data_IF_119369241402
#
_entry.id   IF_119369241402
#
_cell.length_a   1.000
_cell.length_b   1.000
_cell.length_c   1.000
_cell.angle_alpha   90.00
_cell.angle_beta   90.00
_cell.angle_gamma   90.00
#
_symmetry.space_group_name_H-M   'P 1'
#
loop_
_entity.id
_entity.type
_entity.pdbx_description
1 polymer ?
#
# COMPACT_ATOMS: atom_id res chain seq x y z
N UNK A 1 20.54 -6.24 17.20
CA UNK A 1 20.42 -7.51 16.46
C UNK A 1 21.46 -7.73 15.25
N UNK A 2 20.56 -7.26 14.17
CA UNK A 2 20.84 -7.78 12.65
C UNK A 2 22.34 -6.61 12.74
N UNK A 3 22.66 -5.54 13.19
CA UNK A 3 23.85 -4.46 13.61
C UNK A 3 25.17 -5.49 13.73
N UNK A 4 24.66 -6.48 14.68
CA UNK A 4 25.54 -7.17 15.68
C UNK A 4 26.30 -8.48 14.73
N UNK A 5 25.17 -9.00 14.13
CA UNK A 5 25.93 -10.17 13.02
C UNK A 5 26.62 -10.04 11.96
N UNK A 6 26.60 -8.29 11.47
CA UNK A 6 27.11 -8.32 10.43
C UNK A 6 28.46 -6.89 10.62
N UNK A 7 28.74 -7.38 11.87
CA UNK A 7 30.13 -6.51 12.28
C UNK A 7 30.31 -4.68 11.89
N UNK A 8 28.95 -4.39 11.57
CA UNK A 8 28.39 -2.98 11.56
C UNK A 8 28.71 -1.82 12.48
N UNK A 9 29.07 -2.40 14.06
CA UNK A 9 29.32 -1.64 14.99
C UNK A 9 30.76 -0.95 14.65
N UNK A 10 31.82 -1.98 14.08
CA UNK A 10 33.47 -1.32 13.45
C UNK A 10 33.10 -0.07 12.42
N UNK A 11 32.22 0.05 12.03
CA UNK A 11 32.04 1.28 10.99
C UNK A 11 31.47 2.40 11.81
N UNK A 12 30.66 2.07 12.89
CA UNK A 12 30.04 3.12 13.16
C UNK A 12 30.70 3.74 15.27
N UNK A 13 31.80 3.09 15.16
CA UNK A 13 32.41 3.77 16.68
C UNK A 13 31.74 4.98 17.02
N UNK A 14 31.06 5.33 18.00
CA UNK A 14 30.54 6.52 19.09
C UNK A 14 31.60 7.48 18.13
N UNK A 15 31.64 8.43 17.44
CA UNK A 15 32.34 9.64 16.99
C UNK A 15 32.24 10.46 18.50
N UNK A 16 32.96 11.16 19.17
CA UNK A 16 32.60 11.94 20.16
C UNK A 16 31.58 12.96 20.15
N UNK A 17 30.54 12.96 21.01
CA UNK A 17 29.61 13.64 20.75
C UNK A 17 30.11 15.17 20.54
N UNK A 18 29.83 15.91 19.27
CA UNK A 18 29.97 17.34 18.76
C UNK A 18 28.60 18.48 19.34
N UNK A 19 29.06 18.76 20.60
CA UNK A 19 27.43 19.51 21.10
C UNK A 19 27.67 20.59 19.95
N UNK A 20 28.86 21.15 19.19
CA UNK A 20 28.17 22.19 18.26
C UNK A 20 27.16 21.65 17.29
N UNK A 21 27.59 20.62 16.54
CA UNK A 21 26.38 20.00 15.85
C UNK A 21 24.88 19.70 16.29
N UNK A 22 25.28 19.06 17.29
CA UNK A 22 23.75 18.81 17.80
C UNK A 22 22.94 19.89 18.49
N UNK A 23 23.71 21.23 18.79
CA UNK A 23 23.23 22.61 18.96
C UNK A 23 22.92 23.46 17.60
N UNK A 24 23.49 23.17 16.25
CA UNK A 24 23.06 23.33 15.43
C UNK A 24 22.24 22.60 14.36
N UNK A 25 21.62 21.53 15.27
CA UNK A 25 20.50 20.51 14.69
C UNK A 25 19.49 20.93 15.89
N UNK A 26 19.44 21.66 16.30
CA UNK A 26 18.20 21.79 17.65
C UNK A 26 17.89 23.29 16.89
N UNK A 27 18.88 24.24 16.66
CA UNK A 27 18.64 25.60 16.07
C UNK A 27 17.72 25.33 14.71
N UNK A 28 18.06 24.86 14.44
CA UNK A 28 17.57 24.51 12.60
C UNK A 28 16.44 23.86 12.88
N UNK A 29 16.35 22.38 13.34
CA UNK A 29 15.17 22.35 14.11
C UNK A 29 14.15 23.34 14.78
N UNK A 30 14.37 23.79 15.13
CA UNK A 30 13.24 25.37 15.99
C UNK A 30 13.52 26.10 14.75
N UNK A 31 14.41 26.82 13.71
CA UNK A 31 13.97 27.74 12.83
C UNK A 31 13.12 26.74 11.79
N UNK A 32 12.80 25.24 11.77
CA UNK A 32 12.12 24.52 10.56
C UNK A 32 10.78 24.92 11.04
N UNK A 33 10.67 25.06 12.78
CA UNK A 33 9.19 24.97 13.04
C UNK A 33 8.96 26.47 12.99
N UNK A 34 9.32 27.40 13.42
CA UNK A 34 9.54 28.30 13.19
C UNK A 34 8.85 28.93 11.79
N UNK A 35 9.40 28.33 10.97
CA UNK A 35 9.35 28.47 8.94
C UNK A 35 8.01 27.64 8.75
N UNK A 36 7.59 26.51 9.60
CA UNK A 36 6.39 26.10 9.44
C UNK A 36 5.29 26.62 9.34
N UNK A 37 5.48 27.95 9.96
CA UNK A 37 3.99 28.94 10.07
C UNK A 37 4.05 29.73 9.31
N UNK A 38 4.60 30.28 8.03
CA UNK A 38 4.36 30.68 6.91
C UNK A 38 4.85 29.75 5.70
N UNK A 39 3.36 29.90 4.36
CA UNK A 39 3.53 29.19 3.64
C UNK A 39 4.85 29.15 2.68
N UNK A 40 5.11 30.52 2.20
CA UNK A 40 6.51 30.32 1.19
C UNK A 40 7.39 29.72 2.05
N UNK A 41 7.54 29.34 3.08
CA UNK A 41 9.07 29.07 3.69
C UNK A 41 8.85 27.33 3.82
N UNK A 42 7.75 26.76 3.49
CA UNK A 42 7.41 25.27 3.83
C UNK A 42 8.53 25.16 2.49
N UNK A 43 8.29 24.82 1.09
CA UNK A 43 9.10 24.35 0.29
C UNK A 43 10.52 24.52 0.33
N UNK A 44 11.21 25.53 0.74
CA UNK A 44 12.75 25.56 0.97
C UNK A 44 12.90 25.22 2.30
N UNK A 45 12.17 24.45 3.17
CA UNK A 45 12.86 24.17 4.04
C UNK A 45 12.49 22.89 3.78
N UNK A 46 11.88 21.93 2.99
CA UNK A 46 11.85 20.58 2.67
C UNK A 46 12.86 20.61 1.58
N UNK A 47 12.94 21.07 0.87
CA UNK A 47 14.13 20.91 -0.12
C UNK A 47 15.64 20.84 0.76
N UNK A 48 16.00 21.79 1.25
CA UNK A 48 17.35 21.70 2.78
C UNK A 48 17.18 20.35 3.26
N UNK A 49 16.28 20.17 3.79
CA UNK A 49 15.74 19.14 4.78
C UNK A 49 15.99 17.69 3.97
N UNK A 50 15.52 18.05 2.66
CA UNK A 50 16.02 16.49 1.49
C UNK A 50 17.11 16.73 1.15
N UNK A 51 17.35 17.74 0.68
CA UNK A 51 19.61 17.85 0.78
C UNK A 51 20.02 17.50 1.34
N UNK A 52 19.77 17.12 2.98
CA UNK A 52 20.80 17.23 4.16
C UNK A 52 20.44 15.75 4.33
N UNK A 53 19.46 15.19 4.52
CA UNK A 53 19.08 13.99 4.19
C UNK A 53 19.96 12.83 3.05
N UNK A 54 19.61 13.28 2.29
CA UNK A 54 20.28 12.73 0.92
C UNK A 54 21.90 12.67 1.60
N UNK A 55 22.44 13.59 1.62
CA UNK A 55 23.85 13.74 1.97
C UNK A 55 24.16 13.13 3.44
N UNK A 56 23.46 13.04 4.25
CA UNK A 56 23.45 11.68 5.23
C UNK A 56 23.56 10.71 4.78
N UNK A 57 22.28 10.09 3.85
CA UNK A 57 22.27 8.96 3.45
C UNK A 57 23.42 8.37 2.14
N UNK A 58 23.95 9.28 2.06
CA UNK A 58 25.21 9.17 0.91
C UNK A 58 26.29 8.96 1.82
N UNK A 59 26.52 9.45 2.41
CA UNK A 59 27.77 8.62 3.65
C UNK A 59 27.57 7.44 4.14
N UNK A 60 26.57 6.98 4.48
CA UNK A 60 25.84 5.41 5.03
C UNK A 60 26.19 4.85 3.41
N UNK A 61 26.03 4.94 2.48
CA UNK A 61 26.04 4.04 1.16
C UNK A 61 27.32 4.17 0.38
N UNK A 62 28.51 5.31 1.10
CA UNK A 62 29.90 5.15 0.42
C UNK A 62 30.47 3.83 1.37
N UNK A 63 30.04 3.87 2.41
CA UNK A 63 30.79 3.15 3.61
C UNK A 63 30.21 1.94 3.62
N UNK A 64 29.14 1.70 3.21
CA UNK A 64 28.52 0.06 3.54
C UNK A 64 28.85 -0.64 1.96
N UNK A 65 28.87 -1.77 1.77
CA UNK A 65 29.59 -2.74 0.93
C UNK A 65 27.71 -3.34 0.51
N UNK A 66 27.16 -3.30 -0.65
CA UNK A 66 26.01 -4.32 -0.71
C UNK A 66 26.59 -5.76 -0.58
N UNK A 67 25.11 -6.62 0.30
CA UNK A 67 25.39 -8.14 0.17
C UNK A 67 24.67 -8.48 -0.99
N UNK A 68 24.87 -9.52 -1.57
CA UNK A 68 23.72 -10.21 -2.49
C UNK A 68 22.91 -11.28 -2.06
N UNK A 69 23.07 -11.47 -1.17
CA UNK A 69 22.27 -11.87 -0.39
C UNK A 69 20.78 -11.65 0.69
N UNK A 70 20.82 -10.70 1.19
CA UNK A 70 20.50 -9.06 1.62
C UNK A 70 19.08 -9.18 0.58
N UNK A 71 17.55 -8.88 1.28
CA UNK A 71 16.76 -9.24 0.70
C UNK A 71 15.72 -7.65 1.97
N UNK A 72 15.68 -7.12 1.30
CA UNK A 72 14.90 -5.67 2.58
C UNK A 72 13.75 -5.41 1.76
N UNK A 73 12.66 -6.23 2.94
CA UNK A 73 10.94 -5.93 2.52
C UNK A 73 10.35 -4.85 3.01
N UNK A 74 9.24 -3.98 2.40
CA UNK A 74 8.12 -3.03 2.68
C UNK A 74 7.04 -3.36 2.25
N UNK A 75 5.88 -2.86 3.02
CA UNK A 75 4.34 -3.41 2.33
C UNK A 75 3.92 -1.76 3.02
N UNK A 76 3.04 -0.89 2.35
CA UNK A 76 2.65 0.37 2.57
C UNK A 76 3.68 1.51 3.44
N UNK A 77 4.80 1.12 3.10
CA UNK A 77 5.62 2.49 4.06
C UNK A 77 5.60 1.71 5.60
N UNK A 78 5.85 0.36 5.82
CA UNK A 78 6.27 -0.35 6.97
C UNK A 78 5.04 -0.59 7.99
N UNK A 79 3.60 -0.45 7.07
CA UNK A 79 2.47 0.12 7.93
C UNK A 79 1.77 -1.77 8.16
N UNK A 80 1.67 -2.41 7.44
CA UNK A 80 1.26 -3.80 7.53
C UNK A 80 2.41 -5.06 7.17
N UNK A 81 1.77 -5.85 7.21
CA UNK A 81 2.70 -7.32 7.00
C UNK A 81 1.85 -7.80 6.25
N UNK A 82 1.90 -7.87 4.62
CA UNK A 82 0.73 -8.52 3.70
C UNK A 82 1.23 -8.22 1.89
N UNK A 83 0.18 -8.20 1.47
CA UNK A 83 0.24 -8.09 0.06
C UNK A 83 1.14 -8.52 -0.91
N UNK A 84 2.03 -8.30 -1.91
CA UNK A 84 2.88 -9.17 -3.38
C UNK A 84 4.18 -9.21 -2.18
N UNK A 85 4.93 -7.86 -1.28
CA UNK A 85 5.97 -8.08 -0.59
C UNK A 85 5.93 -9.52 0.36
N UNK A 86 4.49 -9.75 0.90
CA UNK A 86 4.87 -11.32 1.79
C UNK A 86 4.40 -11.94 1.07
N UNK A 87 3.69 -12.32 -0.08
CA UNK A 87 3.71 -13.39 -0.87
C UNK A 87 5.47 -13.64 -1.21
N UNK A 88 6.04 -12.62 -1.66
CA UNK A 88 7.55 -13.31 -2.39
C UNK A 88 8.16 -13.80 -1.26
N UNK A 89 7.96 -13.19 -0.39
CA UNK A 89 8.81 -13.41 1.37
C UNK A 89 8.73 -15.12 1.78
N UNK A 90 7.31 -15.13 2.06
CA UNK A 90 6.87 -16.48 2.31
C UNK A 90 6.86 -17.73 1.21
N UNK A 91 7.19 -17.00 -0.60
CA UNK A 91 7.53 -18.32 -1.14
C UNK A 91 8.90 -18.65 -1.19
N UNK A 92 9.77 -17.44 -0.97
CA UNK A 92 11.18 -17.52 -0.19
C UNK A 92 11.89 -18.42 0.81
N UNK A 93 10.81 -18.51 2.10
CA UNK A 93 10.88 -19.20 3.29
C UNK A 93 10.95 -20.52 2.91
N UNK A 94 10.14 -20.87 2.04
CA UNK A 94 9.64 -21.97 1.63
C UNK A 94 10.42 -23.35 0.49
N UNK A 95 11.40 -22.15 -0.15
CA UNK A 95 12.20 -22.43 -1.24
C UNK A 95 13.93 -22.88 -0.44
N UNK A 96 14.29 -23.91 -1.04
CA UNK A 96 15.86 -24.29 -0.28
C UNK A 96 17.06 -23.05 -0.88
N UNK A 97 16.55 -22.75 -2.17
CA UNK A 97 17.48 -21.60 -2.87
C UNK A 97 17.47 -20.13 -2.03
N UNK A 98 16.73 -20.09 -1.33
CA UNK A 98 16.95 -18.88 -0.24
C UNK A 98 17.38 -19.61 1.14
N UNK A 99 17.89 -20.34 1.63
CA UNK A 99 18.03 -20.88 2.52
C UNK A 99 19.56 -20.01 3.47
N UNK A 100 20.24 -19.39 2.48
CA UNK A 100 21.48 -18.91 2.80
C UNK A 100 21.58 -17.27 2.50
N UNK A 101 19.92 -16.83 2.51
CA UNK A 101 19.61 -15.44 2.70
C UNK A 101 18.98 -15.11 3.44
N UNK A 102 19.44 -13.46 3.70
CA UNK A 102 19.16 -12.51 4.75
C UNK A 102 17.80 -11.90 4.49
N UNK A 103 16.98 -11.82 4.95
CA UNK A 103 15.66 -10.97 5.06
C UNK A 103 15.46 -9.85 5.95
N UNK A 104 15.15 -8.80 5.46
CA UNK A 104 14.85 -7.54 6.44
C UNK A 104 13.84 -6.88 6.16
N UNK A 105 12.78 -6.99 7.17
CA UNK A 105 11.72 -6.29 7.00
C UNK A 105 11.19 -5.03 8.01
N UNK A 106 11.21 -4.26 7.06
CA UNK A 106 11.27 -2.51 7.37
C UNK A 106 9.29 -2.07 7.69
N UNK A 107 9.56 -1.78 9.16
CA UNK A 107 8.02 -1.59 9.44
C UNK A 107 8.00 -0.16 10.07
N UNK A 108 7.19 0.90 10.08
CA UNK A 108 6.75 1.92 11.01
C UNK A 108 6.67 1.60 12.70
N UNK A 109 6.09 0.16 12.53
CA UNK A 109 5.41 -0.01 14.29
C UNK A 109 5.90 -1.46 14.31
N UNK A 110 7.04 -1.84 14.56
CA UNK A 110 8.08 -3.30 14.36
C UNK A 110 6.99 -4.17 15.81
N UNK A 111 6.77 -3.68 16.88
CA UNK A 111 6.44 -4.24 18.04
C UNK A 111 4.96 -5.32 17.30
N UNK A 112 4.53 -4.75 16.34
CA UNK A 112 3.09 -5.16 15.73
C UNK A 112 3.48 -6.63 14.87
N UNK A 113 4.46 -6.56 14.74
CA UNK A 113 5.29 -7.60 13.64
C UNK A 113 6.17 -8.49 14.21
N UNK A 114 6.42 -8.90 15.09
CA UNK A 114 7.86 -9.92 16.01
C UNK A 114 7.51 -11.06 15.73
N UNK A 115 6.65 -11.17 15.39
CA UNK A 115 6.22 -12.85 14.91
C UNK A 115 6.86 -13.29 13.24
N UNK A 116 7.45 -12.28 12.93
CA UNK A 116 8.54 -12.40 11.49
C UNK A 116 9.60 -13.06 12.21
N UNK A 117 10.14 -12.52 13.25
CA UNK A 117 11.40 -12.86 13.76
C UNK A 117 11.57 -14.58 14.24
N UNK A 118 10.13 -15.15 14.24
CA UNK A 118 10.11 -16.67 14.54
C UNK A 118 10.79 -17.60 13.13
N UNK A 119 10.81 -16.91 12.16
CA UNK A 119 11.28 -17.16 11.08
C UNK A 119 12.90 -17.01 10.87
N UNK A 120 13.19 -18.28 10.04
CA UNK A 120 15.18 -17.87 9.86
C UNK A 120 15.57 -16.81 9.55
N UNK A 121 17.05 -16.60 9.33
CA UNK A 121 17.14 -15.47 8.88
C UNK A 121 16.81 -14.27 8.55
N UNK A 122 15.48 -13.66 9.67
CA UNK A 122 14.30 -12.72 9.19
C UNK A 122 15.01 -12.00 10.29
N UNK A 123 15.08 -10.49 10.02
CA UNK A 123 15.21 -9.21 11.32
C UNK A 123 14.32 -8.20 10.66
N UNK A 124 13.99 -7.77 11.60
CA UNK A 124 12.89 -6.19 11.40
C UNK A 124 14.33 -5.02 11.75
N UNK A 125 14.05 -3.82 10.79
CA UNK A 125 14.33 -2.59 10.86
C UNK A 125 13.02 -1.18 10.86
N UNK A 126 13.13 -0.06 11.83
CA UNK A 126 12.31 0.84 11.97
C UNK A 126 11.90 1.34 10.86
N UNK A 127 11.21 2.05 10.20
CA UNK A 127 11.35 2.94 9.00
C UNK A 127 11.71 4.32 9.67
N UNK A 128 12.33 4.97 8.82
CA UNK A 128 13.02 6.19 8.88
C UNK A 128 14.09 6.63 10.09
N UNK A 129 14.87 5.22 10.29
CA UNK A 129 15.51 4.99 10.84
C UNK A 129 17.05 5.34 10.45
N UNK A 130 17.96 5.38 11.20
CA UNK A 130 19.70 5.43 11.30
C UNK A 130 20.08 3.38 9.94
N UNK A 131 19.37 2.79 11.08
CA UNK A 131 18.97 0.96 10.79
C UNK A 131 18.53 0.50 9.68
N UNK A 132 17.17 1.73 9.07
CA UNK A 132 16.62 1.35 7.91
C UNK A 132 17.74 2.06 7.09
N UNK A 133 18.21 3.31 6.86
CA UNK A 133 19.20 3.81 6.13
C UNK A 133 20.24 2.60 6.03
N UNK A 134 21.23 1.99 7.25
CA UNK A 134 21.92 0.82 6.88
C UNK A 134 21.27 -0.29 6.67
N UNK A 135 20.45 -0.39 6.59
CA UNK A 135 19.54 -2.14 5.84
C UNK A 135 19.15 -1.73 4.50
N UNK A 136 18.91 -0.69 3.88
CA UNK A 136 18.86 -0.22 2.40
C UNK A 136 19.95 -0.16 1.43
N UNK A 137 21.27 0.53 2.68
CA UNK A 137 22.49 0.59 1.81
C UNK A 137 23.21 -0.46 1.81
N UNK A 138 22.54 -2.09 2.46
CA UNK A 138 23.60 -3.27 2.44
C UNK A 138 22.76 -4.18 1.73
N UNK A 139 21.21 -4.20 1.50
CA UNK A 139 20.65 -4.72 0.71
C UNK A 139 20.74 -5.12 -0.73
N UNK A 140 20.68 -5.75 -1.18
CA UNK A 140 20.67 -6.34 -2.98
C UNK A 140 19.36 -6.01 -3.68
N UNK A 141 18.33 -6.37 -3.21
CA UNK A 141 17.56 -6.54 -3.26
C UNK A 141 16.43 -5.87 -2.36
N UNK A 142 15.52 -5.12 -3.12
CA UNK A 142 14.23 -3.57 -1.97
C UNK A 142 12.56 -4.08 -2.94
N UNK A 143 12.51 -5.43 -1.96
CA UNK A 143 10.97 -5.60 -2.43
C UNK A 143 9.94 -4.92 -1.87
N UNK A 144 8.91 -3.75 -2.80
CA UNK A 144 8.30 -2.67 -1.94
C UNK A 144 6.89 -2.69 -3.37
N UNK A 145 5.52 -2.24 -2.41
CA UNK A 145 4.88 -2.08 -3.34
C UNK A 145 4.28 -0.64 -2.86
N UNK A 146 5.14 0.57 -2.20
CA UNK A 146 4.87 1.59 -2.29
C UNK A 146 6.19 2.63 -2.28
N UNK A 147 5.97 3.80 -2.37
CA UNK A 147 7.16 4.45 -3.26
C UNK A 147 7.78 5.12 -1.91
N UNK A 148 9.46 4.67 -2.34
CA UNK A 148 10.26 4.86 -1.33
C UNK A 148 10.65 6.17 -0.68
N UNK A 149 10.92 6.80 0.51
CA UNK A 149 11.68 8.36 0.89
C UNK A 149 11.98 8.74 -0.26
N UNK A 150 12.33 10.09 -0.49
CA UNK A 150 13.13 10.85 -1.78
C UNK A 150 14.09 10.98 -1.49
N UNK A 151 15.06 10.58 -0.27
CA UNK A 151 16.11 11.15 0.34
C UNK A 151 16.83 9.50 -0.27
N UNK A 152 15.79 7.74 -0.27
CA UNK A 152 16.76 7.03 -0.07
C UNK A 152 16.71 6.90 -1.59
N UNK A 153 17.44 6.23 -2.42
CA UNK A 153 17.76 5.97 -3.44
C UNK A 153 18.79 4.51 -3.99
N UNK A 154 19.10 4.09 -4.52
CA UNK A 154 19.61 2.45 -4.66
C UNK A 154 21.40 2.93 -5.01
N UNK A 155 22.59 1.85 -5.11
CA UNK A 155 23.66 2.04 -5.62
C UNK A 155 23.25 1.10 -6.93
N UNK A 156 24.41 1.36 -8.15
CA UNK A 156 24.07 0.90 -8.98
C UNK A 156 23.77 -0.68 -8.96
N UNK A 157 24.70 -1.43 -8.55
CA UNK A 157 24.66 -2.78 -7.92
C UNK A 157 23.69 -3.48 -7.61
N UNK A 158 22.46 -2.30 -6.86
CA UNK A 158 21.53 -2.57 -6.30
C UNK A 158 19.90 -3.22 -6.79
N UNK A 159 19.02 -3.45 -6.82
CA UNK A 159 17.88 -3.89 -7.78
C UNK A 159 16.49 -3.49 -6.45
N UNK A 160 16.11 -2.28 -6.87
CA UNK A 160 14.50 -2.03 -6.60
C UNK A 160 13.48 -2.57 -7.47
N UNK A 161 12.79 -3.23 -6.65
CA UNK A 161 11.61 -3.68 -7.30
C UNK A 161 10.27 -2.97 -6.78
N UNK A 162 9.62 -2.49 -7.85
CA UNK A 162 8.49 -1.71 -7.23
C UNK A 162 7.31 -2.38 -7.84
N UNK A 163 6.36 -2.96 -6.81
CA UNK A 163 5.38 -4.13 -6.95
C UNK A 163 4.06 -3.40 -7.52
N UNK A 164 3.95 -2.30 -6.94
CA UNK A 164 2.82 -1.46 -6.50
C UNK A 164 1.59 -2.65 -5.82
N UNK A 165 0.06 -1.84 -6.31
CA UNK A 165 -0.66 -2.25 -4.74
C UNK A 165 -1.84 -2.10 -5.28
N UNK A 166 -2.12 -2.35 -6.46
CA UNK A 166 -3.58 -2.36 -7.32
C UNK A 166 -3.65 -2.19 -8.67
N UNK A 167 -4.52 -2.74 -9.23
CA UNK A 167 -4.71 -2.55 -11.30
C UNK A 167 -5.26 -1.10 -11.25
N UNK A 168 -3.94 0.13 -11.53
CA UNK A 168 -4.94 1.41 -11.42
C UNK A 168 -6.61 1.74 -12.93
N UNK A 169 -7.48 1.74 -11.71
CA UNK A 169 -8.57 2.43 -12.12
C UNK A 169 -8.59 3.98 -11.96
N UNK A 170 -8.21 4.50 -11.03
CA UNK A 170 -7.93 6.19 -11.05
C UNK A 170 -6.93 6.32 -11.76
N UNK A 171 -6.57 7.72 -12.31
CA UNK A 171 -5.48 7.88 -13.01
C UNK A 171 -4.64 8.23 -12.07
N UNK A 172 -3.07 8.15 -12.01
CA UNK A 172 -2.01 8.06 -11.83
C UNK A 172 -1.08 9.20 -11.78
N UNK A 173 0.29 9.69 -11.04
CA UNK A 173 1.04 10.14 -11.87
C UNK A 173 0.69 11.35 -12.71
N UNK A 174 1.71 10.92 -13.73
CA UNK A 174 1.37 12.11 -15.38
C UNK A 174 0.19 11.97 -15.74
N UNK A 175 -0.74 10.90 -15.13
CA UNK A 175 -2.23 11.12 -16.36
C UNK A 175 -3.44 12.01 -15.45
N UNK A 176 -3.07 12.22 -14.14
CA UNK A 176 -4.05 13.27 -13.34
C UNK A 176 -3.87 14.44 -14.31
N UNK A 177 -5.63 14.61 -14.40
CA UNK A 177 -5.66 15.68 -15.56
C UNK A 177 -6.28 16.68 -14.40
N UNK A 178 -6.49 16.51 -12.72
CA UNK A 178 -7.15 18.02 -12.38
C UNK A 178 -6.22 19.02 -12.46
N UNK A 179 -6.79 20.38 -11.77
CA UNK A 179 -6.65 21.30 -11.49
C UNK A 179 -6.53 21.26 -10.17
N UNK A 180 -4.95 21.84 -9.94
CA UNK A 180 -4.91 21.66 -8.39
C UNK A 180 -5.08 21.81 -7.40
N UNK A 181 -5.50 20.71 -6.54
CA UNK A 181 -6.14 20.50 -5.66
C UNK A 181 -5.36 21.10 -4.21
N UNK A 182 -6.10 21.04 -3.48
CA UNK A 182 -5.51 22.13 -1.81
C UNK A 182 -4.01 21.22 -1.19
N UNK A 183 -4.21 19.50 -1.56
CA UNK A 183 -2.94 19.13 -1.06
C UNK A 183 -1.62 18.66 -1.51
N UNK A 184 -2.09 18.56 -3.10
CA UNK A 184 -0.76 18.46 -3.60
C UNK A 184 -0.62 18.58 -5.10
N UNK A 185 0.00 19.82 -6.06
CA UNK A 185 0.01 20.72 -7.11
C UNK A 185 0.47 19.31 -7.99
N UNK A 186 -0.48 19.88 -9.57
CA UNK A 186 -0.09 18.92 -10.23
C UNK A 186 1.39 18.61 -10.68
N UNK A 187 2.15 19.63 -10.75
CA UNK A 187 3.70 19.29 -10.41
C UNK A 187 4.76 18.73 -9.36
N UNK A 188 3.75 18.73 -8.07
CA UNK A 188 4.17 18.15 -7.30
C UNK A 188 4.02 16.62 -7.36
N UNK A 189 2.81 15.95 -7.73
CA UNK A 189 2.92 14.95 -8.33
C UNK A 189 3.90 14.25 -9.08
N UNK A 190 3.91 14.96 -10.07
CA UNK A 190 4.94 14.38 -11.32
C UNK A 190 6.03 14.48 -11.12
N UNK A 191 6.11 15.53 -10.25
CA UNK A 191 8.07 15.02 -9.48
C UNK A 191 7.76 14.14 -8.49
N UNK A 192 7.27 13.48 -7.45
CA UNK A 192 7.21 12.26 -7.14
C UNK A 192 6.87 11.04 -7.31
N UNK A 193 6.45 10.78 -8.79
CA UNK A 193 6.69 9.85 -9.94
C UNK A 193 7.48 9.72 -10.45
N UNK A 194 8.32 10.73 -11.24
CA UNK A 194 9.60 11.06 -11.77
C UNK A 194 10.81 10.38 -10.76
N UNK A 195 10.70 11.33 -9.74
CA UNK A 195 11.48 10.83 -8.70
C UNK A 195 11.42 9.33 -7.86
N UNK A 196 10.66 8.52 -8.21
CA UNK A 196 10.31 7.04 -7.92
C UNK A 196 10.53 5.98 -9.39
N UNK A 197 9.95 6.61 -10.53
CA UNK A 197 10.50 6.14 -11.45
C UNK A 197 12.11 5.96 -11.95
N UNK A 198 12.33 6.97 -11.47
CA UNK A 198 14.59 7.15 -11.33
C UNK A 198 15.08 6.19 -10.81
N UNK A 199 14.40 5.49 -9.65
CA UNK A 199 14.97 4.41 -8.48
C UNK A 199 14.62 2.97 -8.79
N UNK A 200 13.30 2.71 -8.94
CA UNK A 200 13.24 1.14 -9.02
C UNK A 200 13.53 0.82 -10.91
N UNK A 201 14.72 -0.65 -10.72
CA UNK A 201 14.92 -0.97 -11.94
C UNK A 201 13.90 -1.84 -12.51
N UNK A 202 12.58 -2.41 -11.86
CA UNK A 202 11.70 -3.10 -12.40
C UNK A 202 10.17 -2.70 -11.45
N UNK A 203 9.38 -2.29 -12.03
CA UNK A 203 7.94 -2.19 -11.71
C UNK A 203 6.71 -3.39 -12.51
N UNK A 204 6.18 -4.42 -11.33
CA UNK A 204 5.36 -4.93 -11.67
C UNK A 204 3.87 -4.77 -12.14
N UNK A 205 3.16 -5.22 -13.01
CA UNK A 205 2.19 -5.16 -13.51
C UNK A 205 1.32 -6.15 -13.41
N UNK A 206 0.04 -6.23 -13.42
CA UNK A 206 -0.91 -7.58 -12.86
C UNK A 206 -1.19 -7.77 -14.57
N UNK A 207 -1.11 -6.53 -15.25
CA UNK A 207 -1.24 -7.25 -16.67
C UNK A 207 -0.96 -5.87 -17.69
N UNK A 208 -1.26 -6.64 -19.31
CA UNK A 208 -0.94 -5.57 -20.11
C UNK A 208 -1.69 -3.91 -19.85
N UNK A 209 -2.89 -4.08 -19.52
CA UNK A 209 -3.42 -2.97 -19.38
C UNK A 209 -3.37 -2.18 -18.38
N UNK A 210 -2.37 -3.00 -17.35
CA UNK A 210 -2.07 -2.16 -16.05
C UNK A 210 -0.32 -1.76 -16.41
N UNK A 211 0.08 -2.46 -17.15
CA UNK A 211 1.27 -2.06 -17.71
C UNK A 211 1.85 -0.71 -18.32
N UNK A 212 0.23 -0.76 -19.61
CA UNK A 212 0.34 0.70 -19.83
C UNK A 212 0.01 2.22 -19.34
N UNK A 213 -0.86 1.72 -18.12
CA UNK A 213 -0.75 2.48 -17.56
C UNK A 213 0.22 2.82 -16.34
N UNK A 214 0.87 1.82 -16.32
CA UNK A 214 2.70 2.62 -15.67
C UNK A 214 3.28 3.14 -16.23
N UNK A 215 3.40 2.44 -17.63
CA UNK A 215 4.47 3.53 -18.40
C UNK A 215 4.13 5.00 -18.41
N UNK A 216 2.69 5.50 -18.88
CA UNK A 216 2.23 7.15 -19.27
C UNK A 216 2.18 7.36 -17.77
N UNK A 217 1.83 6.82 -16.60
CA UNK A 217 1.65 7.07 -15.27
C UNK A 217 3.19 7.57 -14.55
N UNK A 218 3.93 6.89 -14.79
CA UNK A 218 5.59 7.21 -14.31
C UNK A 218 6.67 7.84 -15.60
N UNK A 219 5.69 8.13 -16.26
CA UNK A 219 6.19 9.02 -17.68
C UNK A 219 7.73 8.04 -18.60
N UNK A 220 7.57 6.50 -18.41
CA UNK A 220 9.07 5.88 -18.54
C UNK A 220 9.42 5.76 -19.81
N UNK A 221 8.54 6.15 -20.96
CA UNK A 221 8.79 6.68 -22.67
C UNK A 221 9.47 7.85 -22.49
N UNK A 222 9.50 8.52 -21.58
CA UNK A 222 10.76 9.95 -21.54
C UNK A 222 11.67 9.87 -21.25
N UNK A 223 12.28 8.81 -20.05
CA UNK A 223 13.56 8.00 -19.71
C UNK A 223 13.73 7.29 -20.15
N UNK A 224 13.23 6.44 -21.20
CA UNK A 224 13.62 5.14 -21.54
C UNK A 224 13.62 4.05 -21.26
N UNK A 225 12.46 4.01 -19.94
CA UNK A 225 12.40 2.94 -19.41
C UNK A 225 11.29 1.71 -19.19
N UNK A 226 10.81 2.08 -20.36
CA UNK A 226 9.19 0.94 -21.02
C UNK A 226 9.49 -0.66 -20.62
N UNK A 227 11.27 -0.68 -21.06
CA UNK A 227 11.32 -2.05 -20.78
C UNK A 227 11.57 -2.38 -19.36
N UNK A 228 11.08 -1.63 -17.74
CA UNK A 228 11.47 -1.79 -16.60
C UNK A 228 10.27 -2.48 -16.05
N UNK A 229 8.84 -2.67 -17.17
CA UNK A 229 7.86 -3.15 -16.53
C UNK A 229 7.46 -4.62 -16.95
N UNK A 230 7.32 -5.41 -15.66
CA UNK A 230 7.01 -6.99 -16.10
C UNK A 230 5.73 -6.97 -15.90
N UNK A 231 4.92 -7.83 -16.83
CA UNK A 231 4.16 -8.20 -16.87
C UNK A 231 3.51 -9.97 -16.44
N UNK A 232 4.12 -10.07 -15.04
CA UNK A 232 4.29 -11.24 -14.27
C UNK A 232 2.91 -11.63 -13.62
N UNK A 233 1.98 -10.57 -13.06
CA UNK A 233 0.94 -10.68 -12.53
C UNK A 233 1.25 -10.34 -10.77
N UNK A 234 0.07 -10.04 -9.56
CA UNK A 234 0.61 -9.93 -8.57
C UNK A 234 0.59 -11.19 -8.14
N UNK A 235 1.80 -11.27 -7.20
CA UNK A 235 2.39 -11.94 -6.41
C UNK A 235 1.53 -12.78 -4.99
N UNK A 236 0.44 -11.45 -4.49
CA UNK A 236 -0.30 -11.82 -3.84
C UNK A 236 -1.63 -12.01 -4.13
N UNK A 237 -1.86 -12.44 -5.44
CA UNK A 237 -3.17 -13.18 -6.03
C UNK A 237 -2.99 -14.45 -6.26
N UNK A 238 -1.51 -15.33 -5.97
CA UNK A 238 -1.38 -16.56 -6.38
C UNK A 238 -2.12 -17.45 -5.01
N UNK A 239 -2.50 -16.63 -3.88
CA UNK A 239 -3.12 -17.39 -2.89
C UNK A 239 -4.37 -17.57 -3.15
N UNK A 240 -4.82 -16.49 -4.12
CA UNK A 240 -6.29 -16.63 -4.52
C UNK A 240 -6.81 -17.81 -5.41
N UNK A 241 -5.62 -18.47 -5.88
CA UNK A 241 -5.57 -19.38 -6.71
C UNK A 241 -5.33 -20.73 -6.06
N UNK A 242 -4.37 -20.94 -4.78
CA UNK A 242 -4.32 -21.70 -4.30
C UNK A 242 -4.81 -22.02 -2.97
N UNK A 243 -5.73 -21.14 -2.59
CA UNK A 243 -6.12 -21.14 -0.84
C UNK A 243 -6.69 -22.53 -0.85
N UNK A 244 -6.71 -22.96 0.07
CA UNK A 244 -7.62 -24.68 0.38
C UNK A 244 -8.89 -24.17 1.53
N UNK A 245 -9.74 -25.40 1.68
CA UNK A 245 -10.84 -25.29 2.84
C UNK A 245 -10.19 -25.11 4.29
N UNK A 246 -8.98 -25.63 4.71
CA UNK A 246 -8.38 -25.38 5.93
C UNK A 246 -8.34 -24.33 5.96
N UNK A 247 -7.53 -23.05 4.68
CA UNK A 247 -7.49 -21.56 5.05
C UNK A 247 -8.36 -20.82 5.23
N UNK A 248 -9.73 -21.23 4.82
CA UNK A 248 -10.96 -20.99 5.01
C UNK A 248 -11.53 -20.83 5.93
N UNK A 249 -11.66 -21.84 6.69
CA UNK A 249 -11.74 -22.61 7.92
C UNK A 249 -10.93 -21.72 9.26
N UNK A 250 -9.64 -21.28 8.89
CA UNK A 250 -8.44 -20.89 9.91
C UNK A 250 -8.82 -19.54 9.65
N UNK A 251 -9.25 -18.77 8.75
CA UNK A 251 -9.24 -17.36 8.63
C UNK A 251 -10.70 -16.71 9.53
N UNK A 252 -11.67 -18.03 9.28
CA UNK A 252 -12.85 -17.95 9.70
C UNK A 252 -12.92 -17.74 11.54
N UNK A 253 -11.91 -18.81 11.96
CA UNK A 253 -11.64 -18.86 13.85
C UNK A 253 -11.33 -17.77 13.74
N UNK A 254 -10.21 -17.63 13.63
CA UNK A 254 -9.04 -16.40 13.70
C UNK A 254 -10.05 -14.90 13.56
N UNK A 255 -10.83 -15.20 12.94
CA UNK A 255 -11.56 -13.59 13.02
C UNK A 255 -12.83 -14.21 13.87
N UNK A 256 -13.18 -14.95 14.55
CA UNK A 256 -14.81 -15.42 15.13
C UNK A 256 -15.62 -15.08 13.90
N UNK A 257 -16.06 -15.28 13.14
CA UNK A 257 -16.87 -15.02 12.64
C UNK A 257 -17.84 -16.33 12.78
N UNK A 258 -19.30 -16.35 12.72
CA UNK A 258 -20.01 -17.06 12.63
C UNK A 258 -20.56 -18.37 11.22
N UNK A 259 -20.17 -19.42 11.38
CA UNK A 259 -19.76 -20.67 10.31
C UNK A 259 -21.00 -20.60 9.66
N UNK A 260 -22.34 -20.10 9.88
CA UNK A 260 -23.32 -20.68 9.76
C UNK A 260 -24.52 -19.34 8.78
N UNK A 261 -23.83 -18.31 8.11
CA UNK A 261 -23.62 -17.63 7.75
C UNK A 261 -22.74 -17.51 6.48
N UNK A 262 -23.28 -16.50 5.24
CA UNK A 262 -22.46 -16.18 3.94
C UNK A 262 -22.06 -14.77 4.42
N UNK A 263 -20.73 -14.43 3.62
CA UNK A 263 -20.21 -13.19 4.36
C UNK A 263 -20.19 -12.10 2.72
N UNK A 264 -20.93 -11.24 3.24
CA UNK A 264 -20.69 -10.05 2.09
C UNK A 264 -19.41 -9.16 2.80
N UNK A 265 -18.16 -8.85 1.62
CA UNK A 265 -17.20 -7.80 1.90
C UNK A 265 -18.08 -6.73 1.33
N UNK A 266 -17.55 -5.79 2.15
CA UNK A 266 -18.21 -4.39 2.14
C UNK A 266 -16.90 -3.33 1.88
N UNK A 267 -16.16 -2.81 0.80
CA UNK A 267 -14.78 -2.39 0.99
C UNK A 267 -15.26 -0.81 0.10
N UNK A 268 -15.75 -0.05 0.97
CA UNK A 268 -16.09 1.05 0.05
C UNK A 268 -14.57 2.24 0.16
N UNK A 269 -14.53 3.12 -1.05
CA UNK A 269 -13.37 4.04 -1.12
C UNK A 269 -13.79 5.29 -0.13
N UNK A 270 -12.60 5.64 0.25
CA UNK A 270 -12.75 6.57 0.92
C UNK A 270 -13.04 8.32 0.44
N UNK A 271 -13.31 8.87 0.97
CA UNK A 271 -13.86 10.27 0.32
C UNK A 271 -13.17 11.21 0.27
N UNK A 272 -12.16 12.08 -0.29
CA UNK A 272 -10.66 12.75 0.28
C UNK A 272 -11.66 14.42 0.54
N UNK A 273 -13.11 14.63 0.39
CA UNK A 273 -14.00 15.90 0.55
C UNK A 273 -14.73 15.63 1.75
N UNK A 274 -14.77 14.84 2.47
CA UNK A 274 -15.51 14.00 3.86
C UNK A 274 -14.55 14.73 4.91
N UNK A 275 -13.75 15.76 5.07
CA UNK A 275 -12.92 16.30 6.09
C UNK A 275 -13.53 17.87 6.43
N UNK A 276 -14.24 18.01 7.62
CA UNK A 276 -14.52 19.05 8.54
C UNK A 276 -13.79 19.52 9.26
N UNK A 277 -13.35 20.42 9.20
CA UNK A 277 -12.12 21.50 10.20
C UNK A 277 -12.12 21.48 11.20
N UNK A 278 -11.53 20.92 12.29
CA UNK A 278 -11.93 21.41 13.80
C UNK A 278 -12.11 19.68 14.44
N UNK A 279 -12.77 18.92 13.46
CA UNK A 279 -13.59 17.46 13.73
C UNK A 279 -12.62 16.53 13.34
N UNK A 280 -12.09 16.59 11.93
CA UNK A 280 -11.56 15.32 11.24
C UNK A 280 -12.23 14.76 10.01
N UNK A 281 -11.81 13.33 10.03
CA UNK A 281 -12.76 13.24 8.85
C UNK A 281 -14.08 12.41 9.58
N UNK A 282 -15.29 12.71 9.25
CA UNK A 282 -16.59 12.36 9.40
C UNK A 282 -16.93 11.34 8.41
N UNK A 283 -17.11 9.87 8.25
CA UNK A 283 -17.58 8.92 7.22
C UNK A 283 -19.38 9.41 7.33
N UNK A 284 -20.15 9.71 6.62
CA UNK A 284 -21.59 9.20 6.15
C UNK A 284 -21.32 8.34 5.11
N UNK A 285 -21.86 6.59 6.02
CA UNK A 285 -22.40 6.39 4.61
C UNK A 285 -23.97 6.40 4.19
N UNK A 286 -23.93 5.95 2.96
CA UNK A 286 -25.22 6.34 2.72
C UNK A 286 -26.29 4.42 2.33
N UNK A 287 -25.28 3.82 3.08
CA UNK A 287 -25.94 2.45 2.89
C UNK A 287 -26.81 2.49 4.39
N UNK A 288 -27.98 1.81 4.15
CA UNK A 288 -29.33 1.63 5.47
C UNK A 288 -28.79 0.50 5.39
N UNK A 289 -28.11 0.22 6.70
CA UNK A 289 -28.11 -0.87 7.66
C UNK A 289 -28.83 -1.70 8.26
N UNK A 290 -30.19 -1.06 8.23
CA UNK A 290 -30.86 -1.40 9.00
C UNK A 290 -32.08 -2.06 8.14
N UNK A 291 -31.72 -1.60 6.61
CA UNK A 291 -32.70 -2.23 5.76
C UNK A 291 -31.98 -3.68 5.44
N UNK A 292 -31.10 -3.63 5.33
CA UNK A 292 -30.32 -4.52 4.74
C UNK A 292 -29.99 -5.68 5.93
N UNK A 293 -30.15 -5.48 7.32
CA UNK A 293 -30.16 -6.54 8.40
C UNK A 293 -31.44 -7.14 8.39
N UNK A 294 -32.78 -6.32 8.13
CA UNK A 294 -33.60 -6.84 7.95
C UNK A 294 -34.04 -7.78 6.83
N UNK A 295 -33.52 -7.34 5.31
CA UNK A 295 -33.74 -8.20 4.47
C UNK A 295 -32.12 -9.36 4.43
N UNK A 296 -31.35 -8.96 4.97
CA UNK A 296 -30.39 -10.51 4.76
C UNK A 296 -29.71 -11.14 6.13
N UNK A 297 -30.05 -10.21 7.33
CA UNK A 297 -29.53 -10.96 8.68
C UNK A 297 -29.54 -12.14 8.70
N UNK A 298 -30.71 -12.98 8.44
CA UNK A 298 -31.06 -14.26 8.28
C UNK A 298 -30.26 -15.49 7.77
N UNK A 299 -29.31 -15.04 6.56
CA UNK A 299 -28.46 -15.63 5.97
C UNK A 299 -27.17 -14.92 5.64
N UNK A 300 -27.15 -13.93 6.20
CA UNK A 300 -25.65 -12.87 5.45
C UNK A 300 -24.75 -12.29 6.52
N UNK A 301 -23.77 -12.37 6.83
CA UNK A 301 -23.32 -10.44 7.85
C UNK A 301 -22.71 -10.38 6.48
N UNK A 302 -22.34 -9.01 6.75
CA UNK A 302 -21.49 -8.21 6.04
C UNK A 302 -19.83 -7.61 7.03
N UNK A 303 -18.95 -7.79 6.44
CA UNK A 303 -17.48 -7.61 6.38
C UNK A 303 -17.35 -6.33 6.16
N UNK A 304 -17.16 -5.04 7.14
CA UNK A 304 -16.78 -3.99 6.98
C UNK A 304 -15.57 -3.63 6.89
N UNK A 305 -14.85 -3.46 5.76
CA UNK A 305 -13.49 -3.06 5.63
C UNK A 305 -13.34 -1.27 5.02
N UNK A 306 -12.97 -0.82 5.73
CA UNK A 306 -13.12 0.96 5.60
C UNK A 306 -11.66 0.97 5.69
N UNK A 307 -11.12 2.24 5.27
CA UNK A 307 -10.23 2.88 5.86
C UNK A 307 -10.30 3.34 7.25
N UNK A 308 -8.97 3.24 8.18
CA UNK A 308 -8.49 3.30 9.68
C UNK A 308 -9.71 4.52 10.08
N UNK A 309 -9.73 5.78 9.66
CA UNK A 309 -10.23 6.73 9.90
C UNK A 309 -12.01 6.60 9.84
N UNK A 310 -12.68 5.59 8.54
CA UNK A 310 -13.84 5.94 8.42
C UNK A 310 -14.52 4.75 9.27
N UNK A 311 -13.52 3.45 10.07
CA UNK A 311 -13.62 2.60 10.70
C UNK A 311 -14.27 3.19 12.43
N UNK A 312 -13.12 3.93 12.77
CA UNK A 312 -13.49 4.89 13.71
C UNK A 312 -14.40 5.77 14.23
N UNK A 313 -15.20 5.87 12.89
CA UNK A 313 -16.58 6.96 13.33
C UNK A 313 -18.26 5.55 12.96
N UNK A 314 -18.07 4.81 12.78
CA UNK A 314 -18.85 3.73 12.58
C UNK A 314 -19.22 2.89 13.91
N UNK A 315 -20.47 3.04 14.61
CA UNK A 315 -21.21 2.65 15.46
C UNK A 315 -21.38 1.21 15.70
N UNK A 316 -19.96 0.02 15.54
CA UNK A 316 -20.90 -1.33 15.01
C UNK A 316 -21.46 -2.02 16.27
N UNK A 317 -21.72 -0.93 17.49
CA UNK A 317 -22.20 -1.88 18.61
C UNK A 317 -23.69 -1.62 18.17
N UNK A 318 -23.98 -0.60 17.36
CA UNK A 318 -25.40 -0.77 16.99
C UNK A 318 -26.07 -2.28 15.60
N UNK A 319 -24.45 -2.64 15.27
CA UNK A 319 -24.87 -4.15 14.50
C UNK A 319 -24.49 -4.81 14.81
N UNK A 320 -24.14 -5.01 16.16
CA UNK A 320 -23.37 -6.43 16.31
C UNK A 320 -24.22 -7.60 15.80
N UNK A 321 -23.09 -8.78 15.81
CA UNK A 321 -24.06 -9.75 14.92
C UNK A 321 -24.42 -9.89 13.50
N UNK A 322 -24.36 -8.80 12.82
CA UNK A 322 -24.57 -8.50 11.64
C UNK A 322 -23.21 -7.79 10.87
N UNK A 323 -22.78 -6.93 11.62
CA UNK A 323 -21.74 -6.08 11.06
C UNK A 323 -20.52 -6.11 11.62
N UNK A 324 -19.43 -6.72 11.20
CA UNK A 324 -18.67 -6.82 11.84
C UNK A 324 -16.91 -6.27 11.08
N UNK A 325 -16.38 -5.65 12.28
CA UNK A 325 -15.19 -4.67 11.41
C UNK A 325 -13.26 -5.14 11.31
N UNK A 326 -13.69 -5.79 10.25
CA UNK A 326 -12.55 -6.47 9.52
C UNK A 326 -11.42 -5.58 8.55
N UNK A 327 -11.28 -4.14 9.35
CA UNK A 327 -10.98 -2.58 8.46
C UNK A 327 -9.23 -3.37 9.08
N UNK A 328 -8.67 -3.87 10.14
CA UNK A 328 -7.63 -4.23 10.84
C UNK A 328 -6.78 -5.85 10.18
N UNK A 329 -7.30 -6.11 9.73
CA UNK A 329 -7.17 -7.79 8.61
C UNK A 329 -6.02 -7.35 7.62
N UNK A 330 -4.65 -8.05 8.12
CA UNK A 330 -3.66 -7.19 7.16
C UNK A 330 -3.51 -7.54 5.92
N UNK A 331 -3.65 -8.30 5.61
CA UNK A 331 -4.04 -9.19 4.30
C UNK A 331 -5.49 -9.56 4.01
N UNK A 332 -5.93 -8.63 2.43
CA UNK A 332 -7.36 -8.25 2.08
C UNK A 332 -7.52 -9.81 1.37
N UNK A 333 -6.90 -10.61 1.10
CA UNK A 333 -6.80 -11.93 0.29
C UNK A 333 -7.71 -12.91 1.19
N UNK A 334 -7.24 -12.91 2.74
CA UNK A 334 -7.91 -13.57 4.13
C UNK A 334 -9.07 -12.92 3.40
N UNK A 335 -9.99 -11.78 3.69
CA UNK A 335 -11.40 -11.54 3.09
C UNK A 335 -11.79 -12.10 1.62
N UNK A 336 -11.22 -11.92 0.70
CA UNK A 336 -11.53 -12.33 -0.71
C UNK A 336 -12.38 -13.88 -0.54
N UNK A 337 -11.66 -14.50 0.27
CA UNK A 337 -11.71 -16.46 0.00
C UNK A 337 -12.67 -16.13 0.99
N UNK A 338 -13.37 -15.72 1.84
CA UNK A 338 -14.31 -16.59 2.95
C UNK A 338 -15.57 -15.59 2.22
N UNK A 339 -15.40 -14.43 1.34
CA UNK A 339 -16.38 -13.50 1.01
C UNK A 339 -17.28 -14.37 -0.25
N UNK A 340 -18.95 -14.65 -0.16
CA UNK A 340 -19.25 -14.82 -1.45
C UNK A 340 -19.53 -13.99 -2.30
N UNK A 341 -19.32 -12.78 -1.44
CA UNK A 341 -20.04 -11.14 -2.48
C UNK A 341 -19.46 -10.15 -2.30
N UNK A 342 -18.79 -9.73 -3.39
CA UNK A 342 -18.09 -7.94 -2.84
C UNK A 342 -19.10 -6.86 -3.45
N UNK A 343 -19.28 -5.97 -2.79
CA UNK A 343 -19.94 -5.07 -2.79
C UNK A 343 -18.93 -3.43 -2.13
N UNK A 344 -18.49 -2.87 -3.29
CA UNK A 344 -17.45 -1.70 -3.59
C UNK A 344 -17.79 -0.56 -4.02
N UNK A 345 -16.92 0.31 -4.50
CA UNK A 345 -16.97 1.51 -5.36
C UNK A 345 -16.09 1.52 -5.92
N UNK A 346 -15.58 2.90 -6.23
CA UNK A 346 -14.46 2.80 -6.91
C UNK A 346 -12.88 2.63 -6.44
N UNK A 347 -12.84 1.22 -6.23
CA UNK A 347 -11.76 1.04 -5.38
C UNK A 347 -11.11 -0.16 -6.44
N UNK A 348 -9.93 -0.55 -6.36
CA UNK A 348 -9.18 -1.10 -7.43
C UNK A 348 -9.14 -3.03 -6.77
N UNK A 349 -10.02 -3.08 -5.65
CA UNK A 349 -10.21 -4.46 -4.99
C UNK A 349 -10.87 -5.46 -5.75
N UNK A 350 -11.78 -4.84 -6.87
CA UNK A 350 -12.76 -5.76 -7.37
C UNK A 350 -11.71 -6.53 -8.56
N UNK A 351 -11.06 -5.64 -9.04
CA UNK A 351 -10.26 -6.74 -10.55
C UNK A 351 -9.13 -7.34 -9.41
N UNK A 352 -8.89 -7.64 -8.17
CA UNK A 352 -8.25 -8.86 -7.44
C UNK A 352 -9.46 -9.72 -7.27
N UNK A 353 -10.38 -9.41 -6.51
CA UNK A 353 -11.60 -10.20 -5.97
C UNK A 353 -12.39 -11.10 -7.64
N UNK A 354 -11.97 -10.50 -8.47
CA UNK A 354 -12.77 -10.77 -9.93
C UNK A 354 -11.62 -12.26 -10.08
N UNK A 355 -10.65 -12.69 -9.57
CA UNK A 355 -10.00 -13.66 -9.46
C UNK A 355 -10.57 -14.87 -9.11
N UNK A 356 -11.48 -14.85 -8.33
CA UNK A 356 -12.43 -15.91 -7.47
C UNK A 356 -13.39 -16.26 -8.54
N UNK A 357 -13.91 -15.25 -9.68
CA UNK A 357 -15.10 -15.42 -10.22
C UNK A 357 -16.00 -15.46 -9.22
N UNK A 358 -16.67 -14.93 -8.42
CA UNK A 358 -17.43 -14.30 -7.47
C UNK A 358 -18.35 -13.12 -7.70
N UNK A 359 -19.74 -13.03 -7.49
CA UNK A 359 -20.43 -11.61 -7.83
C UNK A 359 -19.74 -10.80 -7.13
N UNK A 360 -20.07 -9.56 -7.66
CA UNK A 360 -19.09 -7.91 -7.39
C UNK A 360 -20.78 -6.89 -7.48
N UNK A 361 -21.16 -6.31 -6.47
CA UNK A 361 -21.86 -5.36 -6.83
C UNK A 361 -20.91 -3.91 -6.32
N UNK A 362 -21.22 -2.78 -7.54
CA UNK A 362 -20.66 -1.32 -7.96
C UNK A 362 -21.92 -0.64 -6.96
N UNK A 363 -21.57 -0.25 -5.60
CA UNK A 363 -22.50 0.75 -5.31
C UNK A 363 -21.86 2.23 -5.16
N UNK A 364 -22.36 2.73 -6.34
CA UNK A 364 -21.51 4.07 -7.10
C UNK A 364 -22.37 5.52 -7.26
N UNK A 365 -23.24 6.26 -6.00
CA UNK A 365 -24.33 6.53 -5.35
C UNK A 365 -23.52 8.02 -5.70
N UNK A 366 -22.36 8.14 -5.87
CA UNK A 366 -21.94 9.32 -5.87
C UNK A 366 -21.41 9.72 -7.51
N UNK A 367 -21.64 8.84 -8.73
CA UNK A 367 -20.68 8.91 -9.46
C UNK A 367 -19.87 9.83 -10.13
N UNK A 368 -21.19 10.84 -10.46
CA UNK A 368 -21.25 11.86 -11.10
C UNK A 368 -20.07 13.09 -10.38
N UNK A 369 -20.43 13.27 -9.23
CA UNK A 369 -19.54 13.71 -8.44
C UNK A 369 -18.41 13.90 -7.81
N UNK A 370 -17.64 12.03 -8.05
CA UNK A 370 -16.72 11.43 -8.04
C UNK A 370 -15.62 11.70 -9.15
N UNK A 371 -16.39 11.13 -10.12
CA UNK A 371 -15.62 11.48 -11.77
C UNK A 371 -15.16 12.66 -12.11
N UNK A 372 -15.71 13.71 -11.87
CA UNK A 372 -15.70 15.09 -12.07
C UNK A 372 -14.73 15.67 -11.45
N UNK A 373 -14.54 15.49 -9.67
CA UNK A 373 -14.15 16.30 -8.80
C UNK A 373 -12.62 15.62 -8.81
N UNK A 374 -12.01 14.82 -8.85
CA UNK A 374 -11.30 14.14 -7.97
C UNK A 374 -9.94 13.56 -8.73
N UNK A 375 -10.17 12.61 -9.90
CA UNK A 375 -8.82 12.19 -10.66
C UNK A 375 -8.93 11.93 -11.64
N UNK A 376 -9.84 10.79 -12.42
CA UNK A 376 -10.10 11.16 -13.38
C UNK A 376 -9.72 9.41 -13.44
N UNK A 377 -10.67 8.53 -14.27
CA UNK A 377 -10.73 7.15 -14.35
C UNK A 377 -9.88 6.63 -15.77
N UNK A 378 -9.05 5.57 -15.76
CA UNK A 378 -8.05 5.16 -17.02
C UNK A 378 -9.48 4.06 -17.96
N UNK A 379 -10.47 3.66 -17.14
CA UNK A 379 -11.42 2.89 -18.03
C UNK A 379 -12.52 3.91 -17.92
N UNK A 380 -13.79 3.99 -18.57
CA UNK A 380 -14.80 4.65 -18.70
C UNK A 380 -15.97 3.39 -18.06
N UNK A 381 -16.32 4.30 -17.09
CA UNK A 381 -17.12 3.40 -15.92
C UNK A 381 -18.61 3.36 -16.48
N UNK A 382 -19.33 3.93 -17.61
CA UNK A 382 -20.62 3.65 -18.28
C UNK A 382 -19.83 2.53 -19.45
N UNK A 383 -18.96 2.21 -19.86
CA UNK A 383 -18.27 1.21 -20.95
C UNK A 383 -18.03 -0.28 -19.97
N UNK A 384 -17.64 0.21 -18.75
CA UNK A 384 -17.39 -0.98 -17.75
C UNK A 384 -18.67 -1.32 -16.95
N UNK A 385 -19.79 -0.57 -16.99
CA UNK A 385 -21.35 -1.12 -16.90
C UNK A 385 -21.48 -1.99 -17.49
N UNK A 386 -21.22 -1.48 -19.20
CA UNK A 386 -22.23 -2.19 -20.30
C UNK A 386 -21.33 -3.65 -20.64
N UNK A 387 -19.90 -3.80 -20.24
CA UNK A 387 -19.33 -4.76 -20.75
C UNK A 387 -19.55 -6.01 -19.32
N UNK A 388 -20.17 -5.01 -17.96
CA UNK A 388 -20.21 -6.24 -17.29
C UNK A 388 -21.51 -7.03 -16.94
N UNK A 389 -22.36 -5.74 -17.98
CA UNK A 389 -23.79 -6.82 -17.67
C UNK A 389 -23.97 -7.54 -19.02
N UNK A 390 -22.70 -7.64 -20.31
CA UNK A 390 -22.68 -8.12 -20.85
C UNK A 390 -22.16 -9.52 -19.96
N UNK A 391 -21.53 -9.68 -19.53
CA UNK A 391 -20.68 -10.94 -18.86
C UNK A 391 -21.38 -11.65 -17.82
N UNK A 392 -22.53 -10.97 -17.39
CA UNK A 392 -23.68 -11.72 -16.67
C UNK A 392 -24.17 -12.83 -17.50
N UNK A 393 -23.98 -13.24 -18.54
CA UNK A 393 -24.25 -14.35 -19.06
C UNK A 393 -23.60 -15.80 -19.39
N UNK A 394 -22.29 -15.31 -19.09
CA UNK A 394 -21.28 -16.34 -18.14
C UNK A 394 -20.48 -15.64 -16.85
N UNK A 395 -21.25 -16.78 -16.27
CA UNK A 395 -20.47 -17.46 -14.75
C UNK A 395 -20.15 -16.39 -13.76
N UNK A 396 -20.13 -14.93 -14.23
CA UNK A 396 -19.81 -13.64 -13.10
C UNK A 396 -20.89 -12.77 -13.60
N UNK A 397 -21.72 -12.33 -12.01
CA UNK A 397 -22.71 -11.35 -12.09
C UNK A 397 -22.46 -10.22 -11.41
N UNK A 398 -22.12 -9.15 -12.23
CA UNK A 398 -21.96 -7.70 -11.81
C UNK A 398 -23.61 -7.18 -11.52
N UNK A 399 -23.80 -6.44 -10.71
CA UNK A 399 -24.96 -5.55 -10.28
C UNK A 399 -24.06 -3.99 -10.14
N UNK A 400 -25.09 -3.16 -11.02
CA UNK A 400 -24.74 -1.76 -10.94
C UNK A 400 -25.78 -1.36 -9.90
N UNK A 401 -25.91 -0.37 -8.96
CA UNK A 401 -26.54 0.10 -8.31
C UNK A 401 -26.38 1.83 -8.11
N UNK A 402 -27.11 2.17 -8.97
CA UNK A 402 -26.92 3.81 -9.24
C UNK A 402 -28.46 4.38 -8.68
N UNK A 403 -28.22 5.21 -8.14
CA UNK A 403 -29.74 5.99 -7.18
C UNK A 403 -30.06 6.98 -7.76
#
# INVERSE_FOLDING_TARGET
>A
MWLDKNNIETIYAPEKRDYKKELFEAVKKCAINIAKKRSGFRKESRKILLESRKKSYDEIKSRIKTDPKVILFSTFDGRSYGDSPKAIYEYMLSNEKFDDYTFVWAFRNPKQFTFVLDNPNTYIVTVNTKDYEIATATAKYWVYNYRMSDHIYPKPDQVYIQLWHGTPLKRLGYDINISDNAMNSKSEIREKYKVDASKFKYILAPSHFAGEKFISAWNLEAIGKTDTVLELGYPRNDFLANYTKSDVEEIIENLNLPRDKKYILYAPTWRDNQHQAGIGYTYKTEVDFDKLRQALGDEYIILFRAHYLVANSFDFDKYKGFVYNVSKVNDINHLYVISDLLVTDYSSVFFDYGNLKRPEIFYMYDLDAYGSEIRGFYIDLDELQHLLSIASFSSISFIFVSL
#
